data_IF_339053573363
#
_entry.id   IF_339053573363
#
_cell.length_a   1.000
_cell.length_b   1.000
_cell.length_c   1.000
_cell.angle_alpha   90.00
_cell.angle_beta   90.00
_cell.angle_gamma   90.00
#
_symmetry.space_group_name_H-M   'P 1'
#
loop_
_entity.id
_entity.type
_entity.pdbx_description
1 polymer ?
#
# COMPACT_ATOMS: atom_id res chain seq x y z
N UNK A 1 -6.43 -32.57 -12.44
CA UNK A 1 -7.03 -31.08 -11.81
C UNK A 1 -6.30 -31.47 -10.64
N UNK A 2 -5.61 -29.98 -10.23
CA UNK A 2 -4.87 -29.99 -9.08
C UNK A 2 -5.85 -29.31 -7.77
N UNK A 3 -5.75 -30.10 -6.78
CA UNK A 3 -6.48 -29.83 -5.71
C UNK A 3 -6.67 -28.15 -4.97
N UNK A 4 -5.81 -27.24 -5.78
CA UNK A 4 -5.52 -25.51 -5.58
C UNK A 4 -6.75 -25.53 -6.16
N UNK A 5 -6.67 -25.61 -7.65
CA UNK A 5 -7.66 -25.28 -8.88
C UNK A 5 -9.10 -25.34 -8.49
N UNK A 6 -9.58 -26.77 -7.58
CA UNK A 6 -10.51 -26.71 -7.19
C UNK A 6 -11.06 -25.16 -5.78
N UNK A 7 -9.90 -25.34 -5.31
CA UNK A 7 -10.04 -24.24 -4.22
C UNK A 7 -9.80 -22.99 -4.47
N UNK A 8 -9.42 -22.86 -5.48
CA UNK A 8 -9.41 -21.33 -6.74
C UNK A 8 -10.92 -21.34 -6.76
N UNK A 9 -11.65 -22.40 -7.48
CA UNK A 9 -13.12 -22.10 -8.64
C UNK A 9 -14.04 -22.00 -7.38
N UNK A 10 -14.09 -22.39 -6.12
CA UNK A 10 -14.82 -22.23 -5.04
C UNK A 10 -14.93 -21.38 -4.33
N UNK A 11 -13.71 -20.26 -3.84
CA UNK A 11 -13.31 -19.01 -3.91
C UNK A 11 -13.95 -17.64 -5.02
N UNK A 12 -13.37 -18.20 -5.86
CA UNK A 12 -13.61 -17.04 -7.08
C UNK A 12 -15.50 -16.79 -6.91
N UNK A 13 -15.91 -18.13 -7.30
CA UNK A 13 -17.54 -18.28 -7.80
C UNK A 13 -18.40 -17.20 -7.26
N UNK A 14 -18.19 -16.99 -6.06
CA UNK A 14 -18.82 -16.11 -5.23
C UNK A 14 -17.92 -15.19 -4.41
N UNK A 15 -16.80 -14.85 -5.00
CA UNK A 15 -16.27 -13.91 -4.32
C UNK A 15 -16.88 -12.09 -5.02
N UNK A 16 -17.03 -11.16 -3.63
CA UNK A 16 -16.78 -9.83 -4.31
C UNK A 16 -16.05 -9.14 -5.42
N UNK A 17 -15.86 -8.53 -5.96
CA UNK A 17 -15.46 -8.01 -7.63
C UNK A 17 -13.78 -8.07 -6.98
N UNK A 18 -13.75 -7.12 -5.03
CA UNK A 18 -12.76 -6.66 -4.83
C UNK A 18 -12.03 -8.19 -4.97
N UNK A 19 -12.11 -9.42 -4.55
CA UNK A 19 -11.60 -10.43 -4.29
C UNK A 19 -10.52 -10.69 -5.87
N UNK A 20 -11.41 -11.07 -6.89
CA UNK A 20 -10.91 -11.25 -7.85
C UNK A 20 -10.09 -9.82 -8.66
N UNK A 21 -9.93 -8.82 -8.17
CA UNK A 21 -9.28 -7.48 -8.31
C UNK A 21 -7.43 -8.01 -7.73
N UNK A 22 -7.95 -8.10 -6.30
CA UNK A 22 -6.84 -8.46 -5.43
C UNK A 22 -5.83 -9.38 -5.92
N UNK A 23 -6.79 -11.14 -6.32
CA UNK A 23 -6.06 -11.97 -6.92
C UNK A 23 -5.29 -11.94 -8.04
N UNK A 24 -5.81 -10.89 -9.13
CA UNK A 24 -5.34 -10.64 -10.09
C UNK A 24 -4.21 -9.52 -9.92
N UNK A 25 -4.38 -8.61 -8.99
CA UNK A 25 -3.12 -8.01 -8.53
C UNK A 25 -1.65 -8.57 -8.32
N UNK A 26 -2.45 -9.43 -7.15
CA UNK A 26 -1.05 -10.15 -6.64
C UNK A 26 -0.61 -11.03 -7.56
N UNK A 27 -0.64 -11.86 -8.51
CA UNK A 27 -0.75 -12.57 -9.70
C UNK A 27 0.10 -11.46 -10.33
N UNK A 28 -0.09 -10.12 -11.12
CA UNK A 28 0.78 -9.69 -11.70
C UNK A 28 1.86 -8.76 -11.10
N UNK A 29 1.86 -8.87 -9.88
CA UNK A 29 2.87 -8.26 -9.10
C UNK A 29 4.02 -9.17 -8.76
N UNK A 30 3.70 -10.67 -8.33
CA UNK A 30 4.00 -11.63 -8.31
C UNK A 30 5.33 -11.98 -9.60
N UNK A 31 4.69 -11.97 -10.88
CA UNK A 31 5.73 -11.99 -12.03
C UNK A 31 6.30 -11.49 -12.41
N UNK A 32 5.57 -9.82 -12.08
CA UNK A 32 6.71 -8.55 -12.50
C UNK A 32 7.13 -7.71 -11.47
N UNK A 33 7.82 -8.16 -10.58
CA UNK A 33 8.81 -7.64 -9.17
C UNK A 33 9.22 -8.40 -8.57
N UNK A 34 8.53 -9.88 -8.67
CA UNK A 34 9.64 -11.03 -7.76
C UNK A 34 10.10 -12.14 -8.78
N UNK A 35 9.83 -12.06 -10.16
CA UNK A 35 10.35 -12.60 -11.07
C UNK A 35 9.66 -14.82 -10.95
N UNK A 36 8.48 -14.70 -10.35
CA UNK A 36 7.71 -15.94 -10.31
C UNK A 36 7.39 -16.47 -11.34
N UNK A 37 7.87 -18.07 -11.02
CA UNK A 37 6.37 -18.61 -12.10
C UNK A 37 5.08 -18.46 -11.89
N UNK A 38 4.47 -18.72 -13.33
CA UNK A 38 2.53 -18.74 -13.54
C UNK A 38 1.84 -19.56 -11.80
N UNK A 39 2.30 -20.58 -12.04
CA UNK A 39 2.03 -21.35 -10.84
C UNK A 39 2.12 -21.15 -9.44
N UNK A 40 3.53 -20.45 -9.11
CA UNK A 40 4.07 -19.92 -7.87
C UNK A 40 2.95 -18.88 -7.23
N UNK A 41 3.01 -17.66 -8.59
CA UNK A 41 2.39 -16.69 -8.39
C UNK A 41 1.30 -16.69 -7.80
N UNK A 42 -0.25 -17.48 -8.56
CA UNK A 42 -1.48 -17.76 -8.51
C UNK A 42 -1.66 -18.81 -6.93
N UNK A 43 -0.75 -19.35 -6.69
CA UNK A 43 -0.25 -20.08 -5.44
C UNK A 43 -0.27 -19.41 -3.97
N UNK A 44 0.76 -18.24 -4.49
CA UNK A 44 0.74 -17.28 -3.58
C UNK A 44 -0.72 -16.22 -3.67
N UNK A 45 -1.29 -15.90 -4.79
CA UNK A 45 -2.39 -14.98 -4.65
C UNK A 45 -3.54 -16.00 -3.81
N UNK A 46 -3.98 -17.01 -3.70
CA UNK A 46 -4.43 -17.85 -2.97
C UNK A 46 -4.20 -17.53 -1.73
N UNK A 47 -3.16 -18.11 -1.28
CA UNK A 47 -2.82 -18.00 -0.10
C UNK A 47 -2.88 -16.82 0.73
N UNK A 48 -2.87 -16.06 0.28
CA UNK A 48 -2.70 -14.34 0.78
C UNK A 48 -4.26 -13.75 0.37
N UNK A 49 -5.15 -14.13 -0.24
CA UNK A 49 -6.57 -13.78 -0.50
C UNK A 49 -7.47 -14.80 0.38
N UNK A 50 -7.12 -15.59 0.88
CA UNK A 50 -7.24 -16.46 1.81
C UNK A 50 -7.13 -16.15 3.38
N UNK A 51 -5.99 -15.79 3.77
CA UNK A 51 -5.62 -14.92 4.97
C UNK A 51 -6.40 -13.65 5.34
N UNK A 52 -6.72 -12.96 3.79
CA UNK A 52 -7.61 -11.88 3.96
C UNK A 52 -9.10 -12.00 4.00
N UNK A 53 -9.27 -12.83 3.83
CA UNK A 53 -10.72 -13.34 3.94
C UNK A 53 -10.90 -14.07 5.30
N UNK A 54 -9.85 -14.69 5.81
CA UNK A 54 -9.88 -15.13 6.92
C UNK A 54 -10.01 -13.87 8.42
N UNK A 55 -9.04 -13.28 7.99
CA UNK A 55 -8.87 -11.87 8.48
C UNK A 55 -9.75 -10.62 8.98
N UNK A 56 -10.45 -10.49 7.68
CA UNK A 56 -11.50 -9.41 7.65
C UNK A 56 -12.87 -10.18 6.68
N UNK A 57 -13.28 -11.17 6.91
CA UNK A 57 -14.48 -11.81 6.38
C UNK A 57 -15.31 -11.57 7.83
N UNK A 58 -16.45 -10.82 7.34
CA UNK A 58 -17.84 -10.58 8.24
C UNK A 58 -17.81 -9.41 8.16
N UNK A 59 -16.49 -7.96 8.27
CA UNK A 59 -16.13 -6.56 8.44
C UNK A 59 -16.68 -6.00 7.68
N UNK A 60 -17.42 -4.57 7.54
CA UNK A 60 -17.57 -3.66 6.86
C UNK A 60 -16.21 -3.05 6.87
N UNK A 61 -15.10 -3.17 5.60
CA UNK A 61 -14.06 -2.57 5.46
C UNK A 61 -14.43 -1.08 5.16
N UNK A 62 -13.92 -0.01 5.85
CA UNK A 62 -13.48 1.04 5.54
C UNK A 62 -12.31 1.22 5.16
N UNK A 63 -11.72 1.53 3.44
CA UNK A 63 -10.49 1.90 2.93
C UNK A 63 -10.36 3.58 2.38
N UNK A 64 -9.84 4.37 3.40
CA UNK A 64 -9.58 5.51 2.77
C UNK A 64 -8.60 6.01 1.79
N UNK A 65 -9.08 6.80 0.89
CA UNK A 65 -8.52 7.27 -0.25
C UNK A 65 -6.62 7.84 0.06
N UNK A 66 -6.79 8.59 1.44
CA UNK A 66 -5.07 8.85 1.92
C UNK A 66 -3.98 7.76 1.69
N UNK A 67 -4.84 6.34 2.20
CA UNK A 67 -3.70 5.42 2.04
C UNK A 67 -3.09 5.38 0.73
N UNK A 68 -3.96 5.78 -0.31
CA UNK A 68 -3.30 5.79 -1.84
C UNK A 68 -2.21 6.32 -2.11
N UNK A 69 -1.52 7.02 -0.89
CA UNK A 69 -0.63 8.05 -0.78
C UNK A 69 0.45 7.49 -0.09
N UNK A 70 1.09 6.11 -0.24
CA UNK A 70 2.57 5.81 -0.01
C UNK A 70 3.22 7.24 0.07
N UNK A 71 4.02 7.72 0.84
CA UNK A 71 4.92 8.77 0.55
C UNK A 71 5.21 8.55 -0.88
N UNK A 72 4.78 9.40 -1.52
CA UNK A 72 5.53 8.66 -3.31
C UNK A 72 7.02 8.94 -2.44
N UNK A 73 7.69 8.14 -3.79
CA UNK A 73 9.51 9.04 -3.54
C UNK A 73 9.86 10.52 -3.79
N UNK A 74 8.95 10.81 -4.58
CA UNK A 74 8.80 12.05 -4.42
C UNK A 74 9.19 12.67 -3.04
N UNK A 75 7.55 12.59 -2.84
CA UNK A 75 7.09 13.14 -0.45
C UNK A 75 8.33 13.27 -0.31
N UNK A 76 8.86 11.79 -0.10
CA UNK A 76 10.11 11.41 1.23
C UNK A 76 11.41 12.33 0.14
N UNK A 77 11.95 12.24 -0.60
CA UNK A 77 12.92 13.37 -1.17
C UNK A 77 12.44 14.60 -1.29
N UNK A 78 10.96 15.02 -1.29
CA UNK A 78 10.79 16.77 -1.16
C UNK A 78 11.07 17.20 0.54
N UNK A 79 11.06 16.12 1.44
CA UNK A 79 10.74 16.12 2.98
C UNK A 79 12.65 16.15 3.24
N UNK A 80 13.11 14.75 2.97
CA UNK A 80 14.99 15.03 2.50
C UNK A 80 15.55 16.17 2.19
N UNK A 81 15.19 16.88 1.17
CA UNK A 81 15.99 18.08 0.60
C UNK A 81 15.13 19.28 1.56
N UNK A 82 14.15 19.21 2.33
CA UNK A 82 13.64 20.19 3.18
C UNK A 82 15.01 21.12 4.07
N UNK A 83 14.92 22.30 3.92
CA UNK A 83 15.91 23.09 4.98
C UNK A 83 15.58 23.70 6.01
N UNK A 84 14.08 24.01 6.09
CA UNK A 84 13.55 24.46 6.91
C UNK A 84 12.97 26.04 6.44
N UNK A 85 13.65 26.39 5.35
CA UNK A 85 12.74 28.01 4.99
C UNK A 85 12.72 27.31 3.57
N UNK A 86 12.95 26.62 2.52
CA UNK A 86 13.26 26.20 0.97
C UNK A 86 11.54 25.65 0.47
N UNK A 87 10.72 26.36 0.81
CA UNK A 87 9.00 25.21 0.59
C UNK A 87 9.29 25.91 -1.22
N UNK A 88 9.66 27.10 -1.56
CA UNK A 88 9.27 27.59 -2.85
C UNK A 88 10.27 27.37 -4.04
N UNK A 89 11.77 26.59 -3.46
CA UNK A 89 12.43 26.11 -4.23
C UNK A 89 11.68 24.71 -4.76
N UNK A 90 11.63 24.09 -3.68
CA UNK A 90 11.07 22.64 -3.62
C UNK A 90 9.50 22.73 -4.73
N UNK A 91 8.69 23.75 -4.25
CA UNK A 91 7.72 23.55 -5.31
C UNK A 91 8.06 24.11 -6.83
N UNK A 92 8.90 24.49 -7.08
CA UNK A 92 9.69 24.60 -8.37
C UNK A 92 10.13 23.57 -8.74
N UNK A 93 11.13 23.07 -8.07
CA UNK A 93 11.57 21.68 -8.56
C UNK A 93 11.08 20.92 -8.42
N UNK A 94 9.52 20.55 -7.94
CA UNK A 94 8.83 19.47 -8.03
C UNK A 94 7.52 19.38 -8.52
N UNK A 95 7.85 20.87 -9.39
CA UNK A 95 6.61 21.22 -10.21
C UNK A 95 5.36 21.24 -9.36
N UNK A 96 5.41 21.48 -7.98
CA UNK A 96 4.06 21.41 -7.37
C UNK A 96 3.83 22.40 -6.54
N UNK A 97 2.57 23.16 -5.64
CA UNK A 97 1.97 24.25 -5.19
C UNK A 97 2.95 24.12 -3.87
N UNK A 98 3.41 25.56 -3.20
CA UNK A 98 4.36 25.74 -2.12
C UNK A 98 3.26 25.22 -0.87
N UNK A 99 1.93 25.24 -1.00
CA UNK A 99 0.93 24.44 -0.01
C UNK A 99 1.22 23.41 -0.19
N UNK A 100 1.66 22.59 -1.18
CA UNK A 100 1.23 21.08 -1.11
C UNK A 100 2.80 20.72 -0.81
N UNK A 101 3.94 21.48 -0.58
CA UNK A 101 5.31 21.24 0.01
C UNK A 101 5.38 21.06 1.43
N UNK A 102 4.42 22.39 1.65
CA UNK A 102 4.08 22.38 3.97
C UNK A 102 3.30 21.06 4.27
N UNK A 103 1.85 20.88 3.28
CA UNK A 103 1.50 19.64 3.72
C UNK A 103 2.02 18.53 3.55
N UNK A 104 2.85 18.27 2.69
CA UNK A 104 4.35 16.89 2.96
C UNK A 104 4.85 16.98 3.95
N UNK A 105 6.20 17.69 4.41
CA UNK A 105 6.71 18.38 5.74
C UNK A 105 5.93 17.70 6.80
N UNK A 106 4.92 18.83 6.77
CA UNK A 106 3.95 18.08 8.32
C UNK A 106 3.25 16.83 8.73
N UNK A 107 3.24 15.81 6.84
CA UNK A 107 3.03 15.22 6.90
C UNK A 107 3.83 13.85 7.45
N UNK A 108 5.28 13.96 6.57
CA UNK A 108 6.50 13.24 6.82
C UNK A 108 6.85 13.57 7.95
N UNK A 109 7.06 14.58 8.69
CA UNK A 109 7.58 14.82 10.10
C UNK A 109 6.77 14.16 11.36
N UNK A 110 5.25 13.89 10.86
CA UNK A 110 4.83 12.98 12.12
C UNK A 110 4.89 11.97 12.22
N UNK A 111 4.75 11.46 10.76
CA UNK A 111 5.27 9.96 10.19
C UNK A 111 6.82 9.50 11.05
N UNK A 112 7.72 10.22 10.74
CA UNK A 112 9.26 9.65 11.22
C UNK A 112 9.24 10.32 12.58
N UNK A 113 8.35 11.43 13.37
CA UNK A 113 8.64 11.28 14.63
C UNK A 113 7.72 10.15 15.06
N UNK A 114 6.45 9.48 14.70
CA UNK A 114 6.00 8.67 15.67
C UNK A 114 6.70 7.31 15.20
N UNK A 115 7.50 7.36 13.85
CA UNK A 115 8.59 5.86 14.15
C UNK A 115 9.98 5.74 14.88
N UNK A 116 10.37 7.00 15.59
CA UNK A 116 11.38 7.63 16.88
C UNK A 116 11.15 7.69 17.94
N UNK A 117 9.73 8.27 18.02
CA UNK A 117 8.89 8.26 19.83
C UNK A 117 8.70 7.38 19.82
N UNK A 118 9.01 5.98 20.94
CA UNK A 118 8.28 5.26 21.72
C UNK A 118 7.30 6.62 22.30
N UNK A 119 6.30 6.03 22.88
CA UNK A 119 4.87 7.25 23.50
C UNK A 119 5.48 6.28 24.83
N UNK A 120 6.51 7.48 25.33
CA UNK A 120 7.01 8.24 26.66
C UNK A 120 6.24 7.92 27.32
N UNK A 121 4.72 7.85 27.47
CA UNK A 121 3.41 8.22 28.11
C UNK A 121 2.35 7.23 27.86
N UNK A 122 3.02 6.07 27.51
CA UNK A 122 1.78 4.81 27.29
C UNK A 122 0.68 5.06 28.67
N UNK A 123 -0.47 5.51 28.75
CA UNK A 123 -1.46 4.61 29.45
C UNK A 123 -1.98 3.60 29.04
#
# INVERSE_FOLDING_TARGET
>A
MNDIDKQMQACLENAPEIFNHLYTKITDLGKSEAGLSDESAKRLAVSISKAFAEDFGGEVIYIPKSILLPLSGRDLAIYNEFTGNNHNELARKYKVSTAWVYKIVKRVHKEEVGKRQIDMFGQ
#
